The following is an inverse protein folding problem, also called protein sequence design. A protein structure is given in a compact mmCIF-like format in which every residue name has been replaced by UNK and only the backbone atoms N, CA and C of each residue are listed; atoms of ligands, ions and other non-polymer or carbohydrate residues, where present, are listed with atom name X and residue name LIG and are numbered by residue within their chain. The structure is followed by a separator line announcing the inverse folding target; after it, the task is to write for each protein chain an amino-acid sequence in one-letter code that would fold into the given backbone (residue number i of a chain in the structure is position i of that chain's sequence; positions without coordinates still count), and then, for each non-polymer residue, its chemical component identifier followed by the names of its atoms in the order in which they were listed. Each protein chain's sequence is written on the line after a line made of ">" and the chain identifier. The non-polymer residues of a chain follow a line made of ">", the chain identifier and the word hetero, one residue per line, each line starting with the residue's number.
data_IF_928961366382
#
_entry.id   IF_928961366382
#
_cell.length_a   1.000
_cell.length_b   1.000
_cell.length_c   1.000
_cell.angle_alpha   90.00
_cell.angle_beta   90.00
_cell.angle_gamma   90.00
#
_symmetry.space_group_name_H-M   'P 1'
#
loop_
_entity.id
_entity.type
_entity.pdbx_description
1 polymer ?
#
# COMPACT_ATOMS: atom_id res chain seq x y z
N UNK A 1 -16.07 8.83 14.76
CA UNK A 1 -15.87 8.90 13.92
C UNK A 1 -15.68 9.04 13.53
N UNK A 2 -15.77 8.92 14.13
CA UNK A 2 -15.42 9.63 13.32
C UNK A 2 -15.49 9.25 13.81
N UNK A 3 -15.01 9.80 14.19
CA UNK A 3 -15.24 10.04 13.72
C UNK A 3 -14.35 10.07 14.02
N UNK A 4 -13.98 10.42 14.54
CA UNK A 4 -14.14 10.45 13.95
C UNK A 4 -13.43 10.50 14.18
N UNK A 5 -12.47 10.69 14.74
CA UNK A 5 -11.54 10.14 14.42
C UNK A 5 -12.20 9.84 14.98
N UNK A 6 -11.70 10.29 15.29
CA UNK A 6 -11.36 9.65 14.98
C UNK A 6 -11.19 10.27 14.67
N UNK A 7 -10.36 10.07 15.34
CA UNK A 7 -9.61 10.81 14.74
C UNK A 7 -10.11 11.12 14.82
N UNK A 8 -10.17 11.32 15.27
CA UNK A 8 -10.23 11.82 14.26
C UNK A 8 -10.61 12.38 13.64
N UNK A 9 -10.84 13.03 14.17
CA UNK A 9 -11.01 13.09 13.39
C UNK A 9 -11.44 13.49 13.11
N UNK A 10 -11.84 13.59 13.78
CA UNK A 10 -12.94 13.92 13.02
C UNK A 10 -12.97 14.75 12.73
N UNK A 11 -13.13 15.49 12.93
CA UNK A 11 -14.31 16.29 12.69
C UNK A 11 -14.48 16.22 12.22
N UNK A 12 -14.88 16.90 12.35
CA UNK A 12 -16.10 17.73 12.21
C UNK A 12 -16.76 17.56 12.14
N UNK A 13 -17.33 17.82 11.36
CA UNK A 13 -18.23 18.26 11.20
C UNK A 13 -19.30 17.46 10.41
N UNK A 14 -19.56 17.45 10.34
CA UNK A 14 -20.64 16.77 9.68
C UNK A 14 -21.04 17.09 8.67
N UNK A 15 -21.85 17.58 8.36
CA UNK A 15 -22.13 18.10 7.19
C UNK A 15 -21.92 18.17 6.25
N UNK A 16 -21.63 19.16 6.58
CA UNK A 16 -20.40 19.36 5.35
C UNK A 16 -20.03 17.46 5.25
N UNK A 17 -20.47 16.65 5.60
CA UNK A 17 -20.43 15.44 5.75
C UNK A 17 -19.96 14.88 4.66
N UNK A 18 -20.67 14.67 3.37
CA UNK A 18 -20.61 13.83 2.72
C UNK A 18 -19.16 13.94 1.90
N UNK A 19 -19.03 15.06 1.44
CA UNK A 19 -17.89 15.60 0.68
C UNK A 19 -16.57 15.45 1.72
N UNK A 20 -16.83 16.14 2.86
CA UNK A 20 -15.57 15.47 3.17
C UNK A 20 -15.40 14.47 3.54
N UNK A 21 -15.80 13.49 3.84
CA UNK A 21 -16.10 12.09 4.18
C UNK A 21 -14.86 11.57 3.18
N UNK A 22 -15.37 11.86 1.95
CA UNK A 22 -14.53 11.44 0.64
C UNK A 22 -12.93 11.97 0.58
N UNK A 23 -12.82 13.02 0.94
CA UNK A 23 -11.94 13.53 1.09
C UNK A 23 -10.96 13.40 2.46
N UNK A 24 -11.72 12.89 3.19
CA UNK A 24 -10.81 12.24 4.41
C UNK A 24 -10.36 10.32 3.79
N UNK A 25 -11.29 9.83 2.96
CA UNK A 25 -11.13 9.12 2.85
C UNK A 25 -10.06 8.81 2.16
N UNK A 26 -9.76 8.88 1.20
CA UNK A 26 -8.46 9.70 0.02
C UNK A 26 -7.66 9.95 0.58
N UNK A 27 -7.51 11.27 1.95
CA UNK A 27 -5.98 11.37 2.45
C UNK A 27 -5.75 10.35 3.45
N UNK A 28 -6.31 9.37 3.74
CA UNK A 28 -6.30 8.18 4.71
C UNK A 28 -5.91 7.51 3.72
N UNK A 29 -6.23 6.71 2.78
CA UNK A 29 -5.45 5.80 1.73
C UNK A 29 -4.47 6.28 1.51
N UNK A 30 -4.23 7.36 0.93
CA UNK A 30 -2.68 8.19 0.34
C UNK A 30 -1.87 7.35 2.11
N UNK A 31 -1.91 8.19 2.76
CA UNK A 31 -1.23 8.17 3.76
C UNK A 31 -0.69 6.81 4.20
N UNK A 32 -1.90 5.69 4.26
CA UNK A 32 -1.85 4.24 4.52
C UNK A 32 -1.01 3.94 3.60
N UNK A 33 -0.90 4.23 1.94
CA UNK A 33 -0.28 3.51 1.40
C UNK A 33 1.65 4.54 1.30
N UNK A 34 1.80 5.20 1.64
CA UNK A 34 2.78 5.69 1.97
C UNK A 34 3.62 5.51 2.85
N UNK A 35 3.03 5.07 4.29
CA UNK A 35 3.34 4.15 5.00
C UNK A 35 3.87 3.10 4.98
N UNK A 36 3.43 2.48 3.78
CA UNK A 36 3.29 0.97 3.93
C UNK A 36 4.64 0.95 2.91
N UNK A 37 4.48 1.85 1.82
CA UNK A 37 6.00 2.10 1.00
C UNK A 37 6.82 2.34 1.47
N UNK A 38 7.13 3.32 2.55
CA UNK A 38 8.35 3.61 3.04
C UNK A 38 8.76 2.29 4.02
N UNK A 39 8.17 1.56 4.62
CA UNK A 39 8.65 0.27 5.27
C UNK A 39 8.74 -1.03 4.43
N UNK A 40 8.18 -0.97 3.63
CA UNK A 40 8.29 -2.26 2.39
C UNK A 40 9.14 -1.47 1.71
N UNK A 41 9.73 -0.82 1.01
CA UNK A 41 10.35 -0.63 -0.12
C UNK A 41 11.65 0.62 0.23
N UNK A 42 11.90 0.67 1.38
CA UNK A 42 13.03 2.12 1.91
C UNK A 42 14.22 1.29 1.23
N UNK A 43 14.94 2.03 0.16
CA UNK A 43 16.09 1.75 -0.15
C UNK A 43 15.78 1.23 -1.67
N UNK A 44 14.38 1.17 -2.34
CA UNK A 44 14.26 0.39 -4.00
C UNK A 44 14.47 1.47 -4.31
N UNK A 45 14.73 1.78 -5.68
CA UNK A 45 14.64 2.58 -6.83
C UNK A 45 13.06 3.32 -6.59
N UNK A 46 13.16 4.78 -7.07
CA UNK A 46 11.71 5.05 -7.27
C UNK A 46 10.43 4.15 -7.84
N UNK A 47 11.01 3.61 -8.97
CA UNK A 47 9.82 2.73 -9.46
C UNK A 47 9.53 1.46 -8.69
N UNK A 48 9.97 1.04 -7.86
CA UNK A 48 9.95 0.08 -7.10
C UNK A 48 9.52 0.48 -5.93
N UNK A 49 9.57 1.84 -5.53
CA UNK A 49 8.37 2.48 -4.44
C UNK A 49 7.17 2.30 -4.87
N UNK A 50 7.00 2.95 -6.58
CA UNK A 50 5.55 2.86 -6.98
C UNK A 50 4.97 1.47 -7.13
N UNK A 51 6.00 0.61 -7.79
CA UNK A 51 5.62 -0.55 -7.82
C UNK A 51 4.78 -1.73 -6.73
N UNK A 52 5.70 -1.03 -5.23
CA UNK A 52 4.94 -1.44 -4.44
C UNK A 52 3.07 -0.73 -3.98
N UNK A 53 3.47 0.30 -4.06
CA UNK A 53 2.07 1.11 -3.81
C UNK A 53 0.87 0.80 -4.83
N UNK A 54 1.05 0.47 -6.09
CA UNK A 54 0.68 -0.08 -7.26
C UNK A 54 -0.28 -1.94 -6.89
N UNK A 55 0.81 -2.31 -5.80
CA UNK A 55 0.25 -4.00 -5.76
C UNK A 55 -0.89 -3.83 -4.79
N UNK A 56 -0.27 -2.57 -3.61
CA UNK A 56 -1.40 -2.19 -2.48
C UNK A 56 -2.82 -2.38 -3.44
N UNK A 57 -2.88 -1.42 -4.72
CA UNK A 57 -4.25 -0.91 -5.19
C UNK A 57 -4.41 -2.21 -6.01
N UNK A 58 -3.57 -2.71 -6.71
CA UNK A 58 -4.32 -3.68 -7.21
C UNK A 58 -4.69 -5.16 -6.95
N UNK A 59 -4.59 -5.35 -5.37
CA UNK A 59 -5.38 -6.21 -4.27
C UNK A 59 -6.68 -5.39 -3.89
N UNK A 60 -7.01 -4.30 -4.26
CA UNK A 60 -8.04 -3.61 -3.51
C UNK A 60 -9.09 -4.27 -4.18
N UNK A 61 -8.56 -4.14 -5.76
CA UNK A 61 -9.66 -4.21 -6.93
C UNK A 61 -9.51 -6.05 -7.22
N UNK A 62 -8.95 -6.66 -6.60
CA UNK A 62 -9.28 -8.29 -6.85
C UNK A 62 -9.99 -9.05 -5.64
N UNK A 63 -10.60 -9.65 -6.02
CA UNK A 63 -11.83 -10.31 -5.35
C UNK A 63 -11.17 -11.08 -3.95
N UNK A 64 -10.05 -11.66 -4.08
CA UNK A 64 -9.05 -12.11 -3.40
C UNK A 64 -8.80 -11.66 -2.26
N UNK A 65 -9.23 -10.53 -2.10
CA UNK A 65 -8.46 -9.52 -1.42
C UNK A 65 -9.43 -8.61 -0.04
N UNK A 66 -9.21 -7.95 0.32
CA UNK A 66 -10.16 -7.16 1.00
C UNK A 66 -10.15 -5.68 0.08
N UNK A 67 -10.90 -5.42 0.10
CA UNK A 67 -11.60 -3.91 -1.34
C UNK A 67 -11.45 -2.73 -0.22
N UNK A 68 -10.58 -2.44 0.37
CA UNK A 68 -10.10 -0.97 1.40
C UNK A 68 -8.76 -1.08 1.61
N UNK A 69 -8.01 -0.07 1.28
CA UNK A 69 -6.53 -0.03 1.25
C UNK A 69 -6.79 0.00 2.52
N UNK A 70 -7.32 0.30 3.95
CA UNK A 70 -6.93 -0.02 5.44
C UNK A 70 -6.67 -1.56 5.34
N UNK A 71 -8.19 -2.23 4.84
CA UNK A 71 -7.99 -4.08 4.79
C UNK A 71 -7.05 -4.46 4.44
N UNK A 72 -6.38 -3.68 2.71
CA UNK A 72 -5.27 -5.05 2.23
C UNK A 72 -3.75 -4.65 3.13
N UNK A 73 -3.64 -3.66 3.80
CA UNK A 73 -2.49 -3.16 4.39
C UNK A 73 -2.45 -3.68 5.73
N UNK A 74 -3.54 -4.03 6.61
CA UNK A 74 -3.77 -4.32 7.47
C UNK A 74 -4.14 -5.82 7.51
N UNK A 75 -4.20 -6.62 6.44
CA UNK A 75 -4.75 -8.23 6.22
C UNK A 75 -3.45 -9.37 6.65
N UNK A 76 -3.61 -9.88 7.97
CA UNK A 76 -2.90 -10.62 8.72
C UNK A 76 -1.92 -11.22 7.52
N UNK A 77 -0.36 -11.34 8.11
CA UNK A 77 0.51 -11.81 7.69
C UNK A 77 0.84 -11.14 5.93
N UNK A 78 0.54 -9.85 5.95
CA UNK A 78 0.41 -9.31 4.08
C UNK A 78 1.47 -9.02 4.18
N UNK A 79 2.03 -7.94 5.33
CA UNK A 79 3.10 -7.02 4.99
C UNK A 79 4.07 -7.47 6.31
N UNK A 80 5.45 -7.50 6.36
CA UNK A 80 6.06 -7.72 7.86
C UNK A 80 6.25 -6.61 8.80
N UNK A 81 6.08 -5.30 8.03
CA UNK A 81 5.84 -3.59 8.66
C UNK A 81 5.27 -3.48 9.63
N UNK A 82 3.85 -4.14 9.48
CA UNK A 82 2.54 -3.94 10.59
C UNK A 82 3.23 -4.84 11.29
N UNK A 83 3.97 -5.93 11.54
CA UNK A 83 4.14 -6.67 12.95
C UNK A 83 5.21 -6.47 13.39
N UNK A 84 6.46 -5.73 12.54
CA UNK A 84 7.56 -5.47 13.29
C UNK A 84 7.67 -3.62 13.66
N UNK A 85 6.09 -3.49 13.48
CA UNK A 85 5.82 -1.77 13.63
C UNK A 85 6.85 -0.29 13.10
N UNK A 86 7.37 -1.41 12.31
CA UNK A 86 8.06 0.04 10.98
C UNK A 86 6.77 0.54 9.93
N UNK A 87 5.37 -0.07 9.84
CA UNK A 87 4.61 0.60 9.67
C UNK A 87 4.22 2.16 10.10
N UNK A 88 4.52 2.14 11.57
CA UNK A 88 3.99 3.08 12.32
C UNK A 88 5.51 4.35 12.26
N UNK A 89 6.29 4.12 11.79
CA UNK A 89 7.39 5.70 10.73
C UNK A 89 6.53 6.41 9.96
N UNK A 90 7.09 7.43 9.75
CA UNK A 90 6.59 8.53 9.41
C UNK A 90 7.00 8.25 8.50
N UNK A 91 6.27 8.40 6.97
CA UNK A 91 7.04 8.20 5.77
C UNK A 91 7.32 9.80 5.03
N UNK A 92 8.69 9.46 4.43
CA UNK A 92 9.37 10.32 3.68
C UNK A 92 8.22 11.27 2.89
N UNK A 93 8.42 12.25 2.15
CA UNK A 93 7.92 12.87 0.66
C UNK A 93 8.19 11.78 -0.30
N UNK A 94 9.42 10.92 -0.73
CA UNK A 94 9.64 10.10 -1.67
C UNK A 94 8.63 9.12 -1.52
N UNK A 95 8.31 8.61 -0.61
CA UNK A 95 6.89 7.66 -0.19
C UNK A 95 5.89 7.74 -0.29
N UNK A 96 5.28 9.43 -0.08
CA UNK A 96 4.09 10.04 -0.17
C UNK A 96 3.86 10.40 -2.20
N UNK A 97 5.25 10.84 -2.58
CA UNK A 97 5.23 10.57 -3.93
C UNK A 97 4.96 9.64 -4.77
N UNK A 98 5.18 8.44 -4.00
CA UNK A 98 5.24 7.07 -5.06
C UNK A 98 4.13 6.95 -4.95
N UNK A 99 3.23 7.11 -3.98
CA UNK A 99 1.34 6.69 -3.46
C UNK A 99 0.80 7.12 -4.30
N UNK A 100 1.20 8.80 -4.49
CA UNK A 100 0.19 9.67 -5.23
C UNK A 100 0.77 9.06 -6.77
N UNK A 101 1.91 9.25 -7.31
CA UNK A 101 1.73 8.31 -8.33
C UNK A 101 0.62 7.16 -9.07
N UNK A 102 0.79 6.17 -8.52
CA UNK A 102 0.29 5.06 -8.15
C UNK A 102 -0.89 5.29 -7.93
N UNK A 103 -1.80 5.81 -7.06
CA UNK A 103 -3.38 6.41 -7.22
C UNK A 103 -3.48 7.11 -8.13
N UNK A 104 -2.61 7.98 -8.66
CA UNK A 104 -2.61 8.60 -10.25
C UNK A 104 -2.80 7.52 -11.75
N UNK A 105 -2.42 6.34 -10.78
CA UNK A 105 -2.43 5.37 -12.38
C UNK A 105 -1.49 4.59 -13.27
N UNK A 106 0.08 4.96 -12.10
CA UNK A 106 0.99 4.83 -12.66
C UNK A 106 1.25 2.74 -11.93
N UNK A 107 1.50 1.82 -13.27
CA UNK A 107 1.47 0.36 -12.04
C UNK A 107 2.58 -0.14 -13.24
N UNK A 108 3.64 0.27 -12.64
CA UNK A 108 5.06 -0.34 -13.18
C UNK A 108 4.82 -2.15 -12.70
N UNK A 109 3.93 -2.60 -12.31
CA UNK A 109 3.96 -4.13 -12.63
C UNK A 109 3.03 -4.92 -13.46
N UNK A 110 2.12 -3.71 -14.14
CA UNK A 110 1.09 -4.66 -14.95
C UNK A 110 0.16 -5.72 -14.37
N UNK A 111 -0.40 -4.95 -13.19
CA UNK A 111 -0.89 -5.68 -12.58
C UNK A 111 -0.95 -6.93 -11.72
N UNK A 112 0.08 -7.21 -11.30
CA UNK A 112 1.01 -7.67 -10.10
C UNK A 112 0.11 -7.44 -8.70
N UNK A 113 -0.13 -8.55 -7.95
CA UNK A 113 -1.20 -9.06 -6.87
C UNK A 113 0.32 -9.45 -5.71
N UNK A 114 1.27 -9.64 -5.93
CA UNK A 114 2.37 -10.10 -5.45
C UNK A 114 3.61 -9.87 -5.55
N UNK A 115 4.65 -9.47 -4.15
CA UNK A 115 6.12 -9.31 -4.66
C UNK A 115 6.89 -9.83 -3.39
N UNK A 116 8.24 -9.99 -3.46
CA UNK A 116 8.64 -10.55 -3.18
C UNK A 116 10.51 -10.88 -3.06
N UNK A 117 11.31 -10.82 -2.14
CA UNK A 117 12.90 -10.64 -1.93
C UNK A 117 13.03 -11.85 -2.32
N UNK A 118 13.80 -11.97 -3.68
CA UNK A 118 14.22 -13.75 -4.12
C UNK A 118 15.22 -14.26 -3.31
N UNK A 119 15.74 -13.31 -2.81
CA UNK A 119 17.45 -13.95 -1.62
C UNK A 119 16.55 -13.68 -0.24
N UNK A 120 15.38 -13.25 0.08
CA UNK A 120 15.13 -13.53 1.43
C UNK A 120 13.90 -14.26 1.47
N UNK A 121 12.92 -14.70 0.66
CA UNK A 121 11.48 -14.76 0.94
C UNK A 121 12.19 -16.59 1.06
N UNK A 122 11.47 -17.37 1.63
CA UNK A 122 11.31 -18.89 2.07
C UNK A 122 9.86 -19.91 1.56
N UNK A 123 9.25 -19.17 1.03
CA UNK A 123 8.01 -19.77 0.45
C UNK A 123 7.97 -20.40 -0.50
N UNK A 124 7.70 -21.30 -0.62
CA UNK A 124 7.74 -22.06 -1.75
C UNK A 124 6.69 -21.84 -2.64
N UNK A 125 5.66 -21.08 -1.66
CA UNK A 125 4.26 -21.23 -2.81
C UNK A 125 4.55 -20.04 -3.59
N UNK A 126 5.18 -18.75 -2.86
CA UNK A 126 5.70 -17.27 -3.43
C UNK A 126 6.35 -17.70 -4.50
N UNK A 127 7.57 -18.68 -4.31
CA UNK A 127 8.02 -19.06 -5.40
C UNK A 127 7.54 -19.89 -6.82
N UNK A 128 6.26 -20.33 -6.67
CA UNK A 128 5.59 -20.85 -7.65
C UNK A 128 4.44 -19.90 -8.14
N UNK A 129 4.91 -18.72 -7.67
CA UNK A 129 3.85 -17.67 -8.80
C UNK A 129 4.46 -17.13 -10.21
N UNK A 130 3.90 -16.68 -11.07
CA UNK A 130 4.35 -16.20 -12.32
C UNK A 130 5.39 -14.41 -12.05
N UNK A 131 6.41 -14.75 -12.05
CA UNK A 131 6.73 -13.66 -12.21
C UNK A 131 6.36 -12.67 -13.42
N UNK A 132 6.00 -11.56 -13.64
CA UNK A 132 6.10 -10.43 -14.45
C UNK A 132 6.95 -9.77 -14.53
N UNK A 133 7.39 -8.96 -13.77
CA UNK A 133 8.46 -8.01 -13.80
C UNK A 133 9.42 -7.85 -12.58
N UNK A 134 10.61 -7.71 -12.70
CA UNK A 134 11.77 -7.11 -11.89
C UNK A 134 12.30 -6.14 -11.25
N UNK A 135 11.50 -5.74 -10.27
CA UNK A 135 12.13 -4.07 -9.91
C UNK A 135 12.91 -4.23 -8.78
N UNK A 136 14.55 -3.40 -8.92
CA UNK A 136 14.77 -3.45 -8.07
C UNK A 136 15.43 -4.87 -7.13
N UNK A 137 15.24 -5.39 -5.72
CA UNK A 137 15.30 -6.28 -5.34
C UNK A 137 14.27 -6.89 -5.06
N UNK A 138 13.10 -6.96 -5.84
CA UNK A 138 11.35 -7.25 -5.83
C UNK A 138 11.30 -8.41 -7.42
N UNK A 139 11.05 -9.53 -6.58
CA UNK A 139 10.01 -9.85 -7.84
C UNK A 139 8.47 -9.64 -7.88
N UNK A 140 7.71 -9.09 -8.74
CA UNK A 140 6.33 -8.85 -8.94
C UNK A 140 5.65 -9.75 -9.62
N UNK A 141 4.76 -10.33 -9.09
CA UNK A 141 4.39 -11.78 -9.54
C UNK A 141 2.60 -11.44 -9.63
N UNK A 142 2.35 -12.48 -10.21
CA UNK A 142 0.45 -12.72 -10.39
C UNK A 142 0.09 -14.52 -9.79
#
# INVERSE_FOLDING_TARGET
>A
DYGVTADGIVGPETARLLGINLNDQASNDLYLIAKCVYAEARGEPYVGKVAVAAVILNRVEHPDFPNTVYGVVYQPWAFTAVFDGQINLEPDETAYQAAQDALNGWDPTYGCIYYYNPETATSEWIFSREVVVTIGKHNFAI
#
